data_IF_759772808235
#
_entry.id   IF_759772808235
#
_cell.length_a   1.000
_cell.length_b   1.000
_cell.length_c   1.000
_cell.angle_alpha   90.00
_cell.angle_beta   90.00
_cell.angle_gamma   90.00
#
_symmetry.space_group_name_H-M   'P 1'
#
loop_
_entity.id
_entity.type
_entity.pdbx_description
1 polymer ?
#
# COMPACT_ATOMS: atom_id res chain seq x y z
N UNK A 1 53.45 42.58 17.41
CA UNK A 1 52.96 41.70 16.74
C UNK A 1 52.67 39.80 16.92
N UNK A 2 53.56 39.68 17.74
CA UNK A 2 53.42 37.93 18.27
C UNK A 2 52.68 37.68 19.01
N UNK A 3 52.52 38.89 19.98
CA UNK A 3 51.85 38.02 21.49
C UNK A 3 50.53 38.34 21.07
N UNK A 4 49.94 38.68 20.85
CA UNK A 4 48.27 39.26 20.47
C UNK A 4 47.44 37.70 19.68
N UNK A 5 48.48 37.21 18.95
CA UNK A 5 48.42 35.90 17.52
C UNK A 5 48.19 34.60 18.62
N UNK A 6 48.93 34.90 19.76
CA UNK A 6 49.09 33.34 20.20
C UNK A 6 47.91 33.55 21.84
N UNK A 7 47.36 34.86 22.22
CA UNK A 7 46.41 34.90 22.86
C UNK A 7 45.10 34.80 22.02
N UNK A 8 45.06 35.04 21.12
CA UNK A 8 43.72 34.57 20.19
C UNK A 8 43.37 33.39 19.83
N UNK A 9 44.56 32.17 19.73
CA UNK A 9 44.88 31.24 19.42
C UNK A 9 44.59 30.18 20.91
N UNK A 10 45.08 30.78 21.96
CA UNK A 10 44.58 30.12 23.54
C UNK A 10 42.97 30.14 23.37
N UNK A 11 42.71 31.76 22.84
CA UNK A 11 40.97 31.76 23.79
C UNK A 11 40.23 30.88 22.20
N UNK A 12 40.64 30.86 21.08
CA UNK A 12 39.75 29.99 20.00
C UNK A 12 39.86 28.45 20.85
N UNK A 13 41.33 27.83 21.49
CA UNK A 13 41.69 26.89 21.61
C UNK A 13 40.64 26.05 23.33
N UNK A 14 40.76 27.29 23.99
CA UNK A 14 39.59 27.55 24.71
C UNK A 14 38.11 27.18 24.74
N UNK A 15 38.00 27.90 24.03
CA UNK A 15 36.22 28.35 23.56
C UNK A 15 35.75 26.94 22.93
N UNK A 16 36.77 26.57 21.94
CA UNK A 16 36.22 25.04 21.18
C UNK A 16 36.53 23.59 22.80
N UNK A 17 37.25 23.79 23.20
CA UNK A 17 37.45 22.88 24.50
C UNK A 17 36.17 23.17 25.05
N UNK A 18 35.72 24.04 25.56
CA UNK A 18 34.33 24.41 26.73
C UNK A 18 33.30 24.06 25.80
N UNK A 19 33.46 24.43 24.30
CA UNK A 19 32.12 24.16 23.46
C UNK A 19 31.92 22.30 22.77
N UNK A 20 33.11 21.71 22.94
CA UNK A 20 32.95 20.03 22.99
C UNK A 20 32.82 19.78 24.34
N UNK A 21 33.29 20.34 25.12
CA UNK A 21 32.75 19.74 27.10
C UNK A 21 31.30 19.59 27.10
N UNK A 22 30.75 20.72 26.56
CA UNK A 22 29.30 21.42 27.03
C UNK A 22 28.65 20.33 26.01
N UNK A 23 28.91 19.81 24.53
CA UNK A 23 28.25 19.07 23.69
C UNK A 23 28.72 17.68 24.43
N UNK A 24 29.90 17.56 24.97
CA UNK A 24 29.87 15.85 25.48
C UNK A 24 29.08 15.83 26.93
N UNK A 25 28.69 16.96 27.56
CA UNK A 25 28.02 16.64 28.59
C UNK A 25 26.35 16.45 28.13
N UNK A 26 26.05 17.19 27.18
CA UNK A 26 24.52 17.19 26.91
C UNK A 26 24.37 15.75 25.86
N UNK A 27 25.12 15.37 25.34
CA UNK A 27 25.49 13.93 24.97
C UNK A 27 25.16 12.98 25.84
N UNK A 28 26.43 12.71 26.84
CA UNK A 28 25.84 12.34 27.98
C UNK A 28 24.44 12.46 29.02
N UNK A 29 24.33 13.75 29.21
CA UNK A 29 23.04 13.47 29.65
C UNK A 29 21.93 12.94 28.78
N UNK A 30 21.69 13.38 27.37
CA UNK A 30 20.67 12.79 26.53
C UNK A 30 20.99 11.34 26.45
N UNK A 31 22.46 10.71 26.50
CA UNK A 31 22.09 9.25 26.99
C UNK A 31 21.77 8.70 28.21
N UNK A 32 22.42 9.52 29.76
CA UNK A 32 21.89 8.87 30.70
C UNK A 32 19.99 9.27 30.92
N UNK A 33 19.26 9.83 30.13
CA UNK A 33 17.68 10.63 29.80
C UNK A 33 17.19 9.08 29.60
N UNK A 34 18.07 8.80 28.36
CA UNK A 34 17.39 7.85 27.51
C UNK A 34 17.58 6.44 28.29
N UNK A 35 18.46 6.66 28.98
CA UNK A 35 19.01 4.84 30.08
C UNK A 35 17.89 4.89 31.04
N UNK A 36 17.66 5.70 31.51
CA UNK A 36 16.43 6.29 32.76
C UNK A 36 15.39 5.81 32.00
N UNK A 37 14.95 5.85 31.08
CA UNK A 37 13.69 5.77 30.60
C UNK A 37 13.28 4.68 30.06
N UNK A 38 14.48 3.83 29.61
CA UNK A 38 14.50 2.37 29.55
C UNK A 38 15.00 1.60 30.55
N UNK A 39 13.60 1.59 31.66
CA UNK A 39 13.56 0.73 33.25
C UNK A 39 14.17 -0.20 32.56
N UNK A 40 15.73 -0.63 33.22
CA UNK A 40 16.40 -2.15 33.89
C UNK A 40 16.30 -3.30 33.10
N UNK A 41 15.38 -3.33 31.77
CA UNK A 41 14.88 -4.71 31.46
C UNK A 41 16.71 -5.00 30.61
N UNK A 42 17.60 -5.56 30.27
CA UNK A 42 18.36 -5.92 29.18
C UNK A 42 17.59 -6.06 27.58
N UNK A 43 18.09 -5.63 26.46
CA UNK A 43 17.95 -5.60 24.96
C UNK A 43 17.42 -7.29 24.99
N UNK A 44 15.78 -7.10 24.57
CA UNK A 44 15.46 -8.26 24.25
C UNK A 44 15.33 -8.07 22.25
N UNK A 45 15.90 -8.86 21.78
CA UNK A 45 16.38 -9.26 20.27
C UNK A 45 14.59 -9.24 20.04
N UNK A 46 14.40 -8.82 19.12
CA UNK A 46 13.04 -9.20 18.10
C UNK A 46 12.80 -10.43 17.86
N UNK A 47 11.45 -11.08 17.99
CA UNK A 47 11.36 -12.42 17.78
C UNK A 47 11.71 -12.96 16.47
N UNK A 48 11.63 -14.08 16.11
CA UNK A 48 11.99 -14.29 14.73
C UNK A 48 10.47 -14.53 13.84
N UNK A 49 10.18 -14.92 13.05
CA UNK A 49 8.87 -14.64 12.23
C UNK A 49 8.18 -15.75 12.97
N UNK A 50 8.94 -17.03 12.91
CA UNK A 50 8.36 -18.19 13.36
C UNK A 50 7.57 -18.08 14.35
N UNK A 51 8.57 -17.57 15.51
CA UNK A 51 7.88 -17.34 16.73
C UNK A 51 6.86 -16.63 17.25
N UNK A 52 7.10 -15.46 16.21
CA UNK A 52 5.56 -14.65 16.32
C UNK A 52 4.71 -15.09 15.39
N UNK A 53 4.68 -15.97 14.68
CA UNK A 53 3.44 -17.12 14.46
C UNK A 53 3.40 -17.62 15.57
N UNK A 54 3.89 -18.06 16.09
CA UNK A 54 3.33 -19.49 17.41
C UNK A 54 3.07 -17.93 18.63
N UNK A 55 2.81 -16.37 18.71
CA UNK A 55 3.00 -16.40 19.73
C UNK A 55 1.71 -15.89 20.02
N UNK A 56 1.04 -16.52 20.89
CA UNK A 56 -0.40 -16.15 21.54
C UNK A 56 -1.08 -15.00 22.20
N UNK A 57 0.14 -14.10 22.46
CA UNK A 57 0.21 -12.92 23.15
C UNK A 57 -1.20 -12.03 22.98
N UNK A 58 -2.07 -12.04 24.00
CA UNK A 58 -3.26 -11.07 23.91
C UNK A 58 -3.06 -9.61 24.92
N UNK A 59 -1.98 -9.49 25.23
CA UNK A 59 -1.55 -8.11 25.97
C UNK A 59 -1.15 -7.24 25.01
N UNK A 60 -2.08 -6.04 24.56
CA UNK A 60 -1.97 -5.02 23.67
C UNK A 60 -0.56 -4.42 23.87
N UNK A 61 -0.59 -3.72 25.16
CA UNK A 61 0.85 -3.23 25.15
C UNK A 61 2.28 -4.06 24.64
N UNK A 62 1.88 -5.43 24.81
CA UNK A 62 3.43 -5.99 24.56
C UNK A 62 3.42 -6.59 22.95
N UNK A 63 2.39 -6.78 22.51
CA UNK A 63 2.41 -6.73 20.73
C UNK A 63 2.73 -5.39 20.52
N UNK A 64 2.34 -4.46 20.90
CA UNK A 64 2.74 -2.88 20.37
C UNK A 64 4.31 -3.05 20.47
N UNK A 65 4.67 -3.59 21.93
CA UNK A 65 6.73 -3.47 21.55
C UNK A 65 6.93 -4.22 20.97
N UNK A 66 6.43 -5.28 20.43
CA UNK A 66 7.13 -5.96 20.42
C UNK A 66 6.86 -6.14 18.40
N UNK A 67 5.60 -5.17 17.93
CA UNK A 67 5.85 -4.26 16.88
C UNK A 67 6.63 -3.34 16.36
N UNK A 68 7.23 -2.59 17.30
CA UNK A 68 7.93 -1.26 17.62
C UNK A 68 9.56 -2.35 17.04
N UNK A 69 9.96 -3.51 17.75
CA UNK A 69 10.88 -4.42 17.82
C UNK A 69 11.39 -4.57 15.90
N UNK A 70 9.57 -4.95 15.16
CA UNK A 70 10.15 -5.13 14.03
C UNK A 70 10.57 -4.14 13.30
N UNK A 71 9.53 -3.66 13.60
CA UNK A 71 9.84 -2.08 12.48
C UNK A 71 10.98 -1.31 12.61
N UNK A 72 11.77 -1.02 13.98
CA UNK A 72 13.12 -1.30 14.00
C UNK A 72 14.24 -2.05 13.55
N UNK A 73 13.62 -3.25 13.39
CA UNK A 73 14.59 -4.08 13.01
C UNK A 73 14.64 -4.08 10.87
N UNK A 74 12.98 -4.09 10.71
CA UNK A 74 13.10 -3.68 9.35
C UNK A 74 13.77 -2.13 8.69
N UNK A 75 13.52 -1.28 9.69
CA UNK A 75 14.16 -0.02 8.97
C UNK A 75 16.03 -0.14 9.57
N UNK A 76 16.50 -0.96 10.06
CA UNK A 76 17.77 -1.36 9.78
C UNK A 76 18.24 -2.08 8.82
N UNK A 77 17.36 -3.26 8.39
CA UNK A 77 17.37 -3.93 7.66
C UNK A 77 17.43 -3.14 5.99
N UNK A 78 16.56 -2.61 5.70
CA UNK A 78 16.77 -1.63 4.65
C UNK A 78 17.97 -0.48 4.15
N UNK A 79 18.65 -0.16 5.64
CA UNK A 79 19.30 0.57 5.39
C UNK A 79 20.70 0.03 5.17
N UNK A 80 20.53 -1.31 5.32
CA UNK A 80 21.89 -1.95 5.26
C UNK A 80 21.84 -2.87 3.82
N UNK A 81 20.89 -3.17 3.48
CA UNK A 81 20.24 -3.61 1.82
C UNK A 81 20.96 -2.42 1.11
N UNK A 82 20.44 -1.03 1.07
CA UNK A 82 20.80 0.28 0.64
C UNK A 82 22.22 0.31 0.36
N UNK A 83 22.94 0.22 1.58
CA UNK A 83 24.27 0.20 1.91
C UNK A 83 25.36 -0.83 0.68
N UNK A 84 24.52 -2.22 1.09
CA UNK A 84 25.61 -3.17 0.24
C UNK A 84 25.18 -3.02 -1.29
N UNK A 85 23.85 -2.71 -1.90
CA UNK A 85 24.01 -2.22 -3.01
C UNK A 85 24.65 -1.09 -3.63
N UNK A 86 24.56 0.03 -3.33
CA UNK A 86 25.45 0.84 -2.95
C UNK A 86 27.34 0.82 -3.07
N UNK A 87 27.46 -0.44 -2.78
CA UNK A 87 28.64 -0.72 -2.89
C UNK A 87 29.12 -1.71 -4.11
N UNK A 88 27.72 -2.29 -4.62
CA UNK A 88 28.04 -2.69 -6.26
C UNK A 88 27.91 -4.37 -5.29
N UNK A 89 27.10 -4.30 -3.93
CA UNK A 89 27.03 -6.21 -3.81
C UNK A 89 25.58 -6.41 -3.81
N UNK A 90 25.27 -7.51 -4.06
CA UNK A 90 24.12 -8.63 -3.83
C UNK A 90 23.58 -8.96 -2.62
N UNK A 91 22.03 -8.03 -2.44
CA UNK A 91 21.37 -7.70 -1.28
C UNK A 91 20.28 -9.12 -1.02
N UNK A 92 20.32 -9.81 -2.11
CA UNK A 92 19.60 -10.94 -1.88
C UNK A 92 19.04 -11.63 -0.96
N UNK A 93 20.62 -11.85 0.00
CA UNK A 93 19.92 -12.87 1.46
C UNK A 93 19.52 -11.98 2.74
N UNK A 94 19.51 -10.60 2.19
CA UNK A 94 18.66 -9.47 3.08
C UNK A 94 17.72 -9.12 2.54
N UNK A 95 16.87 -9.77 1.62
CA UNK A 95 15.48 -9.70 0.22
C UNK A 95 14.69 -10.81 1.63
N UNK A 96 15.11 -11.82 1.75
CA UNK A 96 14.68 -13.38 2.47
C UNK A 96 14.28 -13.10 3.85
N UNK A 97 15.33 -12.23 4.73
CA UNK A 97 15.21 -11.51 5.95
C UNK A 97 14.04 -10.28 5.93
N UNK A 98 14.01 -9.40 4.95
CA UNK A 98 13.17 -8.67 4.95
C UNK A 98 11.63 -9.20 4.45
N UNK A 99 11.39 -10.07 4.14
CA UNK A 99 10.25 -10.63 3.59
C UNK A 99 10.00 -11.31 5.53
N UNK A 100 10.43 -11.93 5.51
CA UNK A 100 9.72 -12.80 7.15
C UNK A 100 9.82 -11.59 7.83
N UNK A 101 10.21 -10.70 8.41
CA UNK A 101 10.23 -9.28 9.13
C UNK A 101 9.09 -8.48 8.68
N UNK A 102 8.62 -8.38 7.29
CA UNK A 102 7.67 -7.69 6.90
C UNK A 102 6.00 -9.06 7.13
N UNK A 103 6.01 -10.14 7.13
CA UNK A 103 5.42 -11.02 7.46
C UNK A 103 5.00 -11.36 9.02
N UNK A 104 6.17 -10.68 10.05
CA UNK A 104 5.84 -10.81 11.41
C UNK A 104 5.27 -9.52 11.52
N UNK A 105 5.38 -8.62 11.34
CA UNK A 105 4.94 -7.19 11.09
C UNK A 105 3.51 -7.17 11.22
N UNK A 106 2.85 -7.88 10.00
CA UNK A 106 2.01 -7.96 9.59
C UNK A 106 1.10 -8.83 10.09
N UNK A 107 1.18 -9.90 11.22
CA UNK A 107 1.26 -10.80 11.59
C UNK A 107 0.78 -10.04 13.31
N UNK A 108 1.48 -9.08 13.81
CA UNK A 108 1.12 -9.03 15.20
C UNK A 108 0.26 -7.24 14.66
N UNK A 109 0.40 -7.01 13.38
CA UNK A 109 -0.78 -5.86 13.05
C UNK A 109 -2.65 -6.30 12.97
N UNK A 110 -2.18 -7.99 12.57
CA UNK A 110 -3.48 -8.30 12.40
C UNK A 110 -3.80 -8.51 13.71
N UNK A 111 -3.19 -9.02 15.09
CA UNK A 111 -3.16 -9.13 16.40
C UNK A 111 -3.92 -8.11 17.06
N UNK A 112 -3.29 -6.94 16.94
CA UNK A 112 -3.35 -5.57 18.07
C UNK A 112 -4.56 -5.25 16.92
N UNK A 113 -5.14 -5.56 16.44
CA UNK A 113 -6.76 -5.13 15.72
C UNK A 113 -7.61 -6.85 16.56
N UNK A 114 -7.49 -7.36 16.23
CA UNK A 114 -8.13 -8.41 16.99
C UNK A 114 -8.30 -8.21 18.41
N UNK A 115 -6.76 -8.05 18.88
CA UNK A 115 -6.99 -7.71 20.79
C UNK A 115 -8.17 -6.29 20.93
N UNK A 116 -8.10 -5.14 19.66
CA UNK A 116 -9.12 -3.85 19.65
C UNK A 116 -10.47 -4.35 19.49
N UNK A 117 -10.53 -5.63 19.14
CA UNK A 117 -12.63 -5.92 19.80
C UNK A 117 -12.71 -6.14 20.72
N UNK A 118 -13.77 -5.85 21.42
CA UNK A 118 -13.58 -6.49 22.66
C UNK A 118 -14.77 -7.72 21.97
N UNK A 119 -14.05 -8.81 22.72
CA UNK A 119 -14.48 -10.11 23.26
C UNK A 119 -16.19 -10.07 23.73
N UNK A 120 -17.25 -11.03 22.44
CA UNK A 120 -18.44 -11.06 22.56
C UNK A 120 -18.78 -11.88 23.90
N UNK A 121 -18.55 -11.51 25.24
CA UNK A 121 -19.12 -12.56 26.50
C UNK A 121 -20.39 -12.37 26.32
N UNK A 122 -20.88 -13.43 25.61
CA UNK A 122 -21.99 -13.80 25.64
C UNK A 122 -23.17 -13.14 26.63
N UNK A 123 -24.03 -12.15 26.57
CA UNK A 123 -24.99 -12.05 27.20
C UNK A 123 -26.05 -10.82 26.56
N UNK A 124 -27.68 -11.11 25.80
CA UNK A 124 -28.21 -10.10 25.28
C UNK A 124 -28.90 -9.48 23.94
N UNK A 125 -29.49 -10.62 23.35
CA UNK A 125 -30.30 -10.17 22.12
C UNK A 125 -30.56 -8.97 21.63
N UNK A 126 -29.67 -8.12 21.55
CA UNK A 126 -30.26 -6.53 20.88
C UNK A 126 -29.37 -6.16 19.56
N UNK A 127 -30.05 -7.06 18.47
CA UNK A 127 -30.35 -5.27 17.13
C UNK A 127 -28.92 -4.89 16.67
N UNK A 128 -27.89 -5.79 16.57
CA UNK A 128 -26.65 -5.30 15.67
C UNK A 128 -25.82 -6.27 14.75
N UNK A 129 -26.28 -7.79 14.88
CA UNK A 129 -26.10 -8.59 13.98
C UNK A 129 -26.02 -8.22 12.44
N UNK A 130 -25.61 -7.34 11.71
CA UNK A 130 -25.13 -7.22 10.55
C UNK A 130 -24.43 -7.18 9.68
N UNK A 131 -23.17 -8.35 10.67
CA UNK A 131 -21.79 -8.87 9.35
C UNK A 131 -21.76 -9.49 8.34
N UNK A 132 -22.58 -9.07 7.35
CA UNK A 132 -22.71 -10.25 6.58
C UNK A 132 -22.91 -9.49 4.91
N UNK A 133 -23.14 -7.98 4.92
CA UNK A 133 -23.30 -7.56 3.31
C UNK A 133 -21.88 -6.82 3.06
N UNK A 134 -21.66 -5.77 4.06
CA UNK A 134 -20.52 -5.56 3.77
C UNK A 134 -19.10 -6.16 3.44
N UNK A 135 -18.84 -7.22 4.34
CA UNK A 135 -17.57 -8.45 4.37
C UNK A 135 -18.11 -8.56 2.49
N UNK A 136 -18.95 -9.40 2.40
CA UNK A 136 -19.47 -9.70 1.14
C UNK A 136 -19.17 -9.06 0.02
N UNK A 137 -19.13 -7.83 0.02
CA UNK A 137 -18.84 -7.10 -1.35
C UNK A 137 -17.23 -6.43 -0.92
N UNK A 138 -16.95 -5.92 -0.12
CA UNK A 138 -15.69 -6.63 0.00
C UNK A 138 -14.80 -7.88 -0.72
N UNK A 139 -15.10 -8.83 -0.52
CA UNK A 139 -14.37 -9.79 -0.97
C UNK A 139 -14.69 -9.80 -2.38
N UNK A 140 -15.68 -9.33 -2.90
CA UNK A 140 -16.26 -9.28 -4.14
C UNK A 140 -15.24 -8.08 -4.81
N UNK A 141 -15.29 -7.30 -3.84
CA UNK A 141 -14.40 -6.29 -4.44
C UNK A 141 -12.78 -6.70 -4.76
N UNK A 142 -12.44 -7.02 -3.87
CA UNK A 142 -11.01 -7.72 -3.79
C UNK A 142 -10.96 -8.76 -5.07
N UNK A 143 -11.51 -9.21 -5.50
CA UNK A 143 -11.83 -10.33 -6.77
C UNK A 143 -11.71 -9.43 -7.67
N UNK A 144 -12.71 -8.65 -7.85
CA UNK A 144 -12.48 -7.80 -9.12
C UNK A 144 -11.30 -6.61 -9.02
N UNK A 145 -10.85 -6.80 -8.20
CA UNK A 145 -9.29 -5.48 -8.43
C UNK A 145 -8.52 -6.76 -8.80
N UNK A 146 -8.61 -7.85 -8.06
CA UNK A 146 -7.66 -9.06 -8.32
C UNK A 146 -7.42 -9.41 -9.92
N UNK A 147 -8.63 -9.20 -10.65
CA UNK A 147 -9.01 -9.82 -11.82
C UNK A 147 -8.65 -8.44 -12.99
N UNK A 148 -9.01 -7.34 -12.43
CA UNK A 148 -8.43 -6.25 -13.31
C UNK A 148 -6.87 -6.13 -13.40
N UNK A 149 -6.11 -5.86 -12.28
CA UNK A 149 -4.91 -6.28 -11.93
C UNK A 149 -4.32 -7.10 -12.97
N UNK A 150 -4.49 -8.55 -12.88
CA UNK A 150 -4.05 -9.23 -14.06
C UNK A 150 -4.87 -9.04 -15.69
N UNK A 151 -6.25 -8.50 -15.77
CA UNK A 151 -6.29 -8.00 -17.36
C UNK A 151 -5.16 -7.03 -17.70
N UNK A 152 -5.00 -6.09 -16.60
CA UNK A 152 -3.92 -5.04 -17.27
C UNK A 152 -2.72 -5.42 -17.48
N UNK A 153 -2.32 -6.57 -16.78
CA UNK A 153 -1.07 -7.23 -16.76
C UNK A 153 -0.76 -7.58 -18.36
N UNK A 154 -1.63 -8.51 -18.70
CA UNK A 154 -1.89 -9.50 -19.89
C UNK A 154 -1.80 -8.62 -20.99
N UNK A 155 -2.51 -7.34 -21.17
CA UNK A 155 -2.41 -6.15 -22.08
C UNK A 155 -1.67 -5.55 -22.18
N UNK A 156 -1.02 -5.38 -21.34
CA UNK A 156 0.43 -4.65 -21.07
C UNK A 156 1.78 -5.65 -21.98
N UNK A 157 1.13 -6.88 -21.48
CA UNK A 157 2.30 -8.16 -22.37
C UNK A 157 1.89 -8.40 -24.06
N UNK A 158 0.36 -7.87 -24.21
CA UNK A 158 -0.06 -7.97 -25.36
C UNK A 158 0.16 -7.02 -26.07
N UNK A 159 0.18 -5.83 -25.86
CA UNK A 159 0.43 -4.30 -26.08
C UNK A 159 2.01 -4.76 -26.39
N UNK A 160 2.85 -5.19 -25.69
CA UNK A 160 4.56 -5.36 -25.61
C UNK A 160 4.90 -6.71 -27.06
N UNK A 161 4.24 -7.51 -27.12
CA UNK A 161 4.25 -8.49 -28.31
C UNK A 161 3.69 -7.76 -29.40
N UNK A 162 2.93 -6.81 -29.79
CA UNK A 162 2.66 -6.08 -31.05
C UNK A 162 3.65 -5.12 -31.34
N UNK A 163 4.28 -4.17 -30.18
CA UNK A 163 5.20 -3.22 -30.52
C UNK A 163 6.69 -3.95 -30.74
N UNK A 164 6.70 -5.06 -30.50
CA UNK A 164 8.01 -6.14 -30.85
C UNK A 164 7.62 -6.95 -32.58
N UNK A 165 6.69 -6.81 -32.42
CA UNK A 165 6.05 -7.48 -33.90
C UNK A 165 6.31 -6.28 -35.00
N UNK A 166 5.25 -4.80 -34.64
CA UNK A 166 5.85 -3.87 -35.70
C UNK A 166 6.98 -3.24 -35.82
N UNK A 167 8.26 -3.35 -34.38
CA UNK A 167 9.22 -3.07 -34.91
C UNK A 167 9.96 -4.20 -35.47
N UNK A 168 9.85 -5.84 -35.54
CA UNK A 168 9.92 -6.40 -36.13
C UNK A 168 9.78 -6.27 -37.42
N UNK A 169 8.59 -6.12 -38.27
CA UNK A 169 8.23 -6.19 -39.55
C UNK A 169 8.51 -4.67 -40.02
N UNK A 170 9.10 -3.89 -39.23
CA UNK A 170 9.92 -2.10 -39.98
C UNK A 170 11.07 -2.77 -39.84
N UNK A 171 11.43 -3.64 -39.69
CA UNK A 171 12.91 -4.36 -40.07
C UNK A 171 13.35 -4.87 -41.42
N UNK A 172 13.01 -3.90 -42.34
CA UNK A 172 14.23 -3.81 -43.37
C UNK A 172 14.67 -2.84 -43.39
N UNK A 173 16.40 -2.68 -43.20
CA UNK A 173 17.41 -1.87 -43.51
C UNK A 173 17.75 -0.57 -42.78
N UNK A 174 18.61 -0.45 -41.33
CA UNK A 174 18.88 0.86 -41.16
C UNK A 174 20.24 0.21 -40.74
N UNK A 175 21.27 0.12 -41.57
CA UNK A 175 22.92 -0.70 -41.09
C UNK A 175 23.39 0.57 -40.45
N UNK A 176 24.29 0.39 -39.63
CA UNK A 176 25.42 1.66 -39.12
C UNK A 176 26.07 2.00 -40.44
N UNK A 177 25.61 3.13 -40.94
CA UNK A 177 26.69 4.26 -41.90
C UNK A 177 26.09 5.56 -41.89
N UNK A 178 26.80 6.91 -41.76
CA UNK A 178 26.46 8.03 -41.89
C UNK A 178 26.56 8.16 -43.27
N UNK A 179 25.17 8.96 -44.20
CA UNK A 179 25.80 9.93 -45.11
C UNK A 179 23.93 10.92 -45.68
N UNK A 180 23.89 12.03 -45.77
CA UNK A 180 22.93 12.52 -46.21
C UNK A 180 22.24 12.15 -47.41
N UNK A 181 20.85 11.66 -47.83
CA UNK A 181 19.78 12.46 -48.89
C UNK A 181 18.44 12.26 -48.68
N UNK A 182 17.73 13.30 -48.93
CA UNK A 182 15.96 12.43 -48.35
C UNK A 182 15.30 12.39 -49.94
N UNK A 183 14.41 11.13 -49.74
CA UNK A 183 13.39 11.40 -50.86
C UNK A 183 13.00 9.86 -50.42
N UNK A 184 11.24 9.64 -51.18
CA UNK A 184 10.47 10.37 -51.07
C UNK A 184 9.41 9.33 -49.85
N UNK A 185 8.34 9.82 -49.38
CA UNK A 185 7.07 9.36 -48.68
C UNK A 185 6.24 8.25 -49.76
N UNK A 186 5.90 7.34 -49.39
CA UNK A 186 4.95 6.52 -49.59
C UNK A 186 3.63 6.92 -49.41
N UNK A 187 2.13 7.14 -50.35
CA UNK A 187 1.52 7.14 -49.46
C UNK A 187 -0.03 6.54 -49.19
N UNK A 188 0.07 5.28 -49.30
CA UNK A 188 -0.52 3.90 -48.97
C UNK A 188 -1.22 3.26 -47.83
N UNK A 189 -0.52 3.62 -47.21
CA UNK A 189 -0.66 2.94 -45.47
C UNK A 189 -1.94 3.42 -44.89
N UNK A 190 -2.50 4.81 -45.16
CA UNK A 190 -3.44 6.05 -44.33
C UNK A 190 -4.84 4.95 -44.38
N UNK A 191 -5.17 4.79 -45.63
CA UNK A 191 -6.79 4.19 -45.65
C UNK A 191 -7.05 3.01 -45.28
N UNK A 192 -6.54 2.02 -44.68
CA UNK A 192 -6.91 0.99 -44.15
C UNK A 192 -6.72 0.83 -42.39
N UNK A 193 -6.48 1.67 -41.59
CA UNK A 193 -6.16 1.94 -40.55
C UNK A 193 -7.03 2.80 -39.95
N UNK A 194 -7.93 3.49 -40.72
CA UNK A 194 -9.18 4.39 -40.59
C UNK A 194 -10.09 3.76 -40.49
N UNK A 195 -10.82 2.72 -41.42
CA UNK A 195 -11.77 2.32 -40.91
C UNK A 195 -11.72 1.17 -40.18
N UNK A 196 -10.49 0.17 -40.19
CA UNK A 196 -10.70 -0.31 -38.20
C UNK A 196 -10.32 0.57 -37.34
N UNK A 197 -10.13 1.71 -37.10
CA UNK A 197 -10.36 2.98 -35.90
C UNK A 197 -11.61 3.31 -35.73
N UNK A 198 -12.60 2.68 -36.99
CA UNK A 198 -13.89 3.37 -36.85
C UNK A 198 -15.04 2.35 -36.08
N UNK A 199 -14.36 1.32 -36.92
CA UNK A 199 -15.12 0.11 -36.16
C UNK A 199 -14.80 -0.08 -34.62
N UNK A 200 -13.73 0.11 -34.30
CA UNK A 200 -13.45 0.13 -32.75
C UNK A 200 -14.06 1.23 -32.03
N UNK A 201 -14.38 2.19 -32.43
CA UNK A 201 -15.48 3.70 -31.97
C UNK A 201 -16.49 2.98 -32.02
N UNK A 202 -17.20 2.75 -33.18
CA UNK A 202 -18.43 2.67 -33.02
C UNK A 202 -18.60 0.63 -31.91
N UNK A 203 -18.28 -0.22 -31.84
CA UNK A 203 -17.92 -1.17 -30.99
C UNK A 203 -17.99 -0.51 -29.29
N UNK A 204 -16.97 0.37 -29.38
CA UNK A 204 -16.88 1.12 -27.55
C UNK A 204 -18.31 2.07 -27.48
N UNK A 205 -18.90 2.52 -28.46
CA UNK A 205 -20.03 3.65 -28.20
C UNK A 205 -21.38 2.35 -28.02
N UNK A 206 -21.39 1.37 -28.98
CA UNK A 206 -22.43 0.26 -28.74
C UNK A 206 -22.59 -0.45 -27.11
N UNK A 207 -21.24 -0.85 -27.13
CA UNK A 207 -20.77 -1.10 -24.84
C UNK A 207 -21.52 0.03 -23.95
N UNK A 208 -20.88 1.22 -23.97
CA UNK A 208 -21.14 2.42 -23.36
C UNK A 208 -22.60 2.48 -23.65
N UNK A 209 -23.33 2.46 -24.94
CA UNK A 209 -24.73 2.54 -24.54
C UNK A 209 -25.28 1.67 -23.73
N UNK A 210 -24.67 0.30 -23.65
CA UNK A 210 -25.53 -0.67 -23.00
C UNK A 210 -24.62 -0.94 -21.96
N UNK A 211 -24.06 -0.42 -21.46
CA UNK A 211 -23.69 0.15 -20.15
C UNK A 211 -24.57 1.20 -19.86
N UNK A 212 -24.83 2.16 -20.13
CA UNK A 212 -25.65 2.90 -19.55
C UNK A 212 -27.31 2.40 -19.29
N UNK A 213 -27.94 1.75 -20.43
CA UNK A 213 -28.84 0.75 -20.15
C UNK A 213 -29.39 0.13 -18.87
N UNK A 214 -28.05 -0.74 -18.69
CA UNK A 214 -27.87 -1.72 -17.14
C UNK A 214 -28.05 -0.70 -16.17
N UNK A 215 -27.34 0.57 -16.08
CA UNK A 215 -27.01 1.49 -15.12
C UNK A 215 -28.55 2.40 -14.94
N UNK A 216 -29.38 2.58 -15.68
CA UNK A 216 -30.74 3.01 -15.70
C UNK A 216 -31.59 2.13 -15.37
N UNK A 217 -31.58 0.49 -15.48
CA UNK A 217 -32.45 -0.94 -15.26
C UNK A 217 -31.92 -0.89 -13.43
N UNK A 218 -30.83 -0.56 -13.41
CA UNK A 218 -30.31 -0.76 -11.82
C UNK A 218 -30.71 0.28 -10.87
N UNK A 219 -30.97 1.83 -11.61
CA UNK A 219 -31.51 2.58 -10.61
C UNK A 219 -32.99 2.48 -10.61
N UNK A 220 -33.79 2.05 -12.11
CA UNK A 220 -34.98 1.67 -11.61
C UNK A 220 -35.74 0.59 -10.59
N UNK A 221 -35.32 -0.11 -10.83
CA UNK A 221 -35.37 -1.11 -9.84
C UNK A 221 -34.84 -0.99 -8.02
N UNK A 222 -34.11 -0.33 -8.23
CA UNK A 222 -33.11 0.37 -6.67
C UNK A 222 -34.60 1.50 -6.25
N UNK A 223 -35.27 2.04 -6.86
CA UNK A 223 -37.00 3.14 -6.68
C UNK A 223 -37.76 1.95 -6.32
N UNK A 224 -38.32 1.38 -7.14
CA UNK A 224 -38.99 0.13 -7.31
C UNK A 224 -38.97 -0.34 -5.75
N UNK A 225 -37.30 -0.99 -5.49
CA UNK A 225 -37.26 -1.69 -4.47
C UNK A 225 -37.47 -0.65 -3.06
N UNK A 226 -37.22 0.56 -2.72
CA UNK A 226 -37.71 1.68 -2.30
C UNK A 226 -38.85 2.22 -2.15
N UNK A 227 -39.66 2.05 -3.07
CA UNK A 227 -41.16 2.26 -2.86
C UNK A 227 -41.85 1.08 -2.44
N UNK A 228 -41.78 -0.20 -2.16
CA UNK A 228 -42.09 -1.36 -2.14
C UNK A 228 -41.78 -1.44 -0.84
N UNK A 229 -40.75 -1.15 0.14
CA UNK A 229 -40.22 -1.47 0.96
C UNK A 229 -41.24 -0.18 2.08
N UNK A 230 -41.34 1.23 1.21
CA UNK A 230 -42.03 2.12 1.91
C UNK A 230 -43.84 2.08 1.97
N UNK A 231 -44.05 0.66 0.89
CA UNK A 231 -45.48 0.32 0.84
C UNK A 231 -45.84 -0.41 2.39
N UNK A 232 -45.29 -1.66 2.25
CA UNK A 232 -44.25 -2.33 3.12
C UNK A 232 -45.08 -1.74 4.92
N UNK A 233 -44.07 -0.81 4.86
CA UNK A 233 -43.92 -0.33 6.36
C UNK A 233 -45.09 0.42 6.45
N UNK A 234 -45.50 1.49 5.69
CA UNK A 234 -47.02 2.17 5.57
C UNK A 234 -48.31 1.09 5.99
N UNK A 235 -48.35 -0.25 5.36
CA UNK A 235 -49.30 -0.99 5.47
C UNK A 235 -49.28 -1.70 7.02
N UNK A 236 -47.86 -2.25 7.18
CA UNK A 236 -47.56 -2.69 8.40
C UNK A 236 -47.56 -1.94 9.76
N UNK A 237 -47.75 -0.20 9.60
CA UNK A 237 -48.13 0.41 10.71
C UNK A 237 -49.70 0.50 11.35
N UNK A 238 -50.28 0.39 9.94
CA UNK A 238 -51.79 0.33 9.83
C UNK A 238 -51.85 -0.30 10.52
N UNK A 239 -51.55 -2.31 10.54
CA UNK A 239 -52.45 -3.22 10.72
C UNK A 239 -51.88 -3.52 12.47
N UNK A 240 -50.54 -2.45 12.94
CA UNK A 240 -50.25 -2.71 13.88
C UNK A 240 -51.70 -1.16 15.35
N UNK A 241 -51.62 -0.11 13.92
CA UNK A 241 -52.65 0.63 14.77
C UNK A 241 -54.40 -0.04 15.00
N UNK A 242 -54.48 -0.35 13.82
CA UNK A 242 -55.36 -1.43 14.21
C UNK A 242 -56.11 -2.44 14.61
N UNK A 243 -55.17 -3.28 15.42
CA UNK A 243 -55.07 -4.42 16.00
C UNK A 243 -54.74 -3.53 17.47
N UNK A 244 -54.22 -2.41 17.72
CA UNK A 244 -54.39 -2.09 19.56
C UNK A 244 -55.35 -0.98 19.79
N UNK A 245 -56.53 -1.03 19.15
CA UNK A 245 -58.07 -0.36 19.05
C UNK A 245 -59.25 -1.46 20.04
N UNK A 246 -58.63 -2.20 19.88
CA UNK A 246 -59.61 -3.55 20.75
C UNK A 246 -59.50 -3.35 22.32
#
# INVERSE_FOLDING_TARGET
MALVDNVLFFWVSQATFLNASSLLHKILSKQQQKKISLGNGGYVPPKSPTEVEAWLCEDKPMIEEELNKQNNLLAQLHRKATAITDAGGDATCLDSQLWGVQTAITALKRRMKAVAEPTPSSTSPSTSDRPCVEMFEEKQLMAVQSMLRQDILDEKRRIARLCWKLRSANGVCVHEVPCSTPAPFSPSHRAKDEDSEEVWRERCELEEAARAALIAEIVRLRNDCANLRAKIEYCGQQQVSASTRF
#
